data_IF_383494780939
#
_entry.id   IF_383494780939
#
_cell.length_a   1.000
_cell.length_b   1.000
_cell.length_c   1.000
_cell.angle_alpha   90.00
_cell.angle_beta   90.00
_cell.angle_gamma   90.00
#
_symmetry.space_group_name_H-M   'P 1'
#
loop_
_entity.id
_entity.type
_entity.pdbx_description
1 polymer ?
#
# COMPACT_ATOMS: atom_id res chain seq x y z
N UNK A 1 -5.42 23.39 -1.49
CA UNK A 1 -5.05 22.81 -0.33
C UNK A 1 -3.18 23.56 -0.60
N UNK A 2 -2.77 23.77 0.26
CA UNK A 2 -1.25 24.52 -0.21
C UNK A 2 -0.60 23.24 0.02
N UNK A 3 0.20 23.32 -1.09
CA UNK A 3 1.40 21.78 -1.82
C UNK A 3 2.33 21.67 -0.99
N UNK A 4 2.62 22.73 0.44
CA UNK A 4 3.71 22.53 0.88
C UNK A 4 3.04 21.44 2.52
N UNK A 5 2.06 21.88 2.29
CA UNK A 5 0.81 21.08 3.55
C UNK A 5 0.70 19.75 3.57
N UNK A 6 0.42 19.37 2.19
CA UNK A 6 -0.11 18.63 1.48
C UNK A 6 1.34 17.66 1.63
N UNK A 7 2.43 17.83 0.79
CA UNK A 7 3.50 17.26 1.29
C UNK A 7 3.72 16.58 2.39
N UNK A 8 4.43 17.47 3.66
CA UNK A 8 3.83 17.64 5.05
C UNK A 8 2.94 16.06 5.49
N UNK A 9 1.49 16.09 5.02
CA UNK A 9 0.89 14.89 5.43
C UNK A 9 1.20 13.79 4.31
N UNK A 10 1.36 13.70 3.29
CA UNK A 10 1.96 12.68 2.67
C UNK A 10 2.80 11.60 3.38
N UNK A 11 4.22 12.50 3.78
CA UNK A 11 5.31 12.04 4.08
C UNK A 11 5.02 11.21 5.54
N UNK A 12 4.09 12.42 6.34
CA UNK A 12 3.73 11.80 7.65
C UNK A 12 3.18 10.53 7.61
N UNK A 13 1.91 10.08 6.80
CA UNK A 13 0.84 9.15 6.62
C UNK A 13 1.56 8.27 5.42
N UNK A 14 2.79 8.17 4.65
CA UNK A 14 3.42 7.26 4.20
C UNK A 14 3.59 6.32 4.75
N UNK A 15 4.69 6.09 5.75
CA UNK A 15 5.19 5.00 6.92
C UNK A 15 3.97 4.06 7.36
N UNK A 16 2.94 4.72 7.96
CA UNK A 16 1.85 4.29 8.07
C UNK A 16 0.52 3.33 7.73
N UNK A 17 0.75 3.74 6.43
CA UNK A 17 -0.27 2.89 5.00
C UNK A 17 1.18 2.48 4.57
N UNK A 18 2.11 2.51 3.65
CA UNK A 18 2.88 1.79 3.50
C UNK A 18 3.68 0.22 4.07
N UNK A 19 3.75 0.94 5.35
CA UNK A 19 4.18 -0.93 6.44
C UNK A 19 3.19 -2.07 5.74
N UNK A 20 1.75 -1.67 6.47
CA UNK A 20 0.78 -2.93 5.94
C UNK A 20 0.65 -2.94 4.62
N UNK A 21 0.44 -2.15 3.76
CA UNK A 21 0.53 -2.61 2.21
C UNK A 21 1.82 -3.22 1.38
N UNK A 22 2.75 -2.84 1.99
CA UNK A 22 3.84 -3.44 1.85
C UNK A 22 3.86 -5.12 2.29
N UNK A 23 3.56 -5.30 3.64
CA UNK A 23 3.48 -6.60 3.82
C UNK A 23 2.85 -7.29 3.16
N UNK A 24 0.82 -6.55 2.72
CA UNK A 24 0.01 -7.28 1.70
C UNK A 24 1.09 -7.58 0.50
N UNK A 25 1.61 -6.47 -0.22
CA UNK A 25 1.99 -6.71 -1.49
C UNK A 25 3.19 -7.75 -1.50
N UNK A 26 3.95 -7.65 -0.59
CA UNK A 26 4.99 -8.74 -0.30
C UNK A 26 4.66 -10.18 -0.36
N UNK A 27 4.00 -10.50 0.32
CA UNK A 27 3.28 -11.86 1.22
C UNK A 27 2.27 -12.20 -0.02
N UNK A 28 1.55 -11.27 -0.91
CA UNK A 28 0.67 -11.93 -1.93
C UNK A 28 1.25 -12.76 -3.05
N UNK A 29 2.68 -11.75 -3.52
CA UNK A 29 3.71 -11.56 -4.50
C UNK A 29 4.57 -13.75 -4.32
N UNK A 30 4.83 -13.20 -2.86
CA UNK A 30 5.53 -14.46 -2.31
C UNK A 30 4.80 -15.60 -2.28
N UNK A 31 3.42 -15.68 -1.99
CA UNK A 31 3.15 -16.49 -1.99
C UNK A 31 2.25 -17.24 -3.53
N UNK A 32 2.07 -16.57 -4.26
CA UNK A 32 2.06 -16.66 -5.96
C UNK A 32 3.27 -17.08 -6.43
N UNK A 33 4.31 -16.19 -6.46
CA UNK A 33 5.69 -17.00 -6.88
C UNK A 33 6.12 -18.21 -6.74
N UNK A 34 5.99 -18.60 -4.88
CA UNK A 34 6.75 -19.73 -3.88
C UNK A 34 5.55 -20.33 -4.70
N UNK A 35 3.94 -21.01 -4.49
CA UNK A 35 3.13 -21.85 -4.92
C UNK A 35 3.29 -22.22 -6.12
N UNK A 36 3.73 -21.07 -7.41
CA UNK A 36 3.68 -21.64 -8.77
C UNK A 36 4.69 -22.00 -9.11
N UNK A 37 5.91 -21.25 -8.78
CA UNK A 37 7.30 -21.68 -9.42
C UNK A 37 8.43 -22.51 -8.79
N UNK A 38 8.19 -22.21 -7.16
CA UNK A 38 8.88 -23.10 -6.23
C UNK A 38 7.98 -24.56 -5.84
N UNK A 39 6.48 -24.61 -5.60
CA UNK A 39 6.20 -25.65 -5.16
C UNK A 39 5.66 -25.72 -4.12
N UNK A 40 6.24 -24.32 -3.49
CA UNK A 40 6.33 -24.13 -2.09
C UNK A 40 5.45 -24.96 -0.93
N UNK A 41 5.66 -25.62 0.18
CA UNK A 41 4.51 -26.30 0.97
C UNK A 41 3.11 -25.26 1.11
N UNK A 42 1.99 -25.98 1.50
CA UNK A 42 0.64 -25.44 2.02
C UNK A 42 1.23 -24.52 3.39
N UNK A 43 1.87 -25.20 4.20
CA UNK A 43 1.85 -24.32 5.75
C UNK A 43 2.44 -22.63 5.01
N UNK A 44 3.79 -22.86 4.22
CA UNK A 44 4.40 -21.25 4.16
C UNK A 44 3.55 -20.48 3.23
N UNK A 45 2.32 -21.60 2.24
CA UNK A 45 1.38 -20.48 1.66
C UNK A 45 0.25 -19.96 2.93
N UNK A 46 0.15 -20.73 3.62
CA UNK A 46 -1.22 -20.42 4.60
C UNK A 46 -0.22 -19.46 5.80
N UNK A 47 0.91 -19.29 6.02
CA UNK A 47 1.87 -18.68 6.73
C UNK A 47 1.29 -16.88 5.86
N UNK A 48 1.62 -17.09 4.63
CA UNK A 48 2.19 -15.77 3.65
C UNK A 48 0.41 -14.98 3.72
N UNK A 49 -0.31 -16.26 3.80
CA UNK A 49 -2.15 -15.44 3.59
C UNK A 49 -2.47 -14.94 5.14
N UNK A 50 -2.11 -15.42 6.09
CA UNK A 50 -2.45 -15.12 7.53
C UNK A 50 -1.78 -13.45 7.55
N UNK A 51 -0.81 -13.23 7.13
CA UNK A 51 -0.08 -12.01 7.19
C UNK A 51 -0.58 -11.04 5.88
N UNK A 52 -0.94 -11.62 4.36
CA UNK A 52 -1.38 -11.10 3.23
C UNK A 52 -3.28 -10.56 4.14
N UNK A 53 -3.65 -10.95 4.24
CA UNK A 53 -5.10 -11.39 5.03
C UNK A 53 -5.37 -10.22 6.35
N UNK A 54 -4.00 -10.26 6.74
CA UNK A 54 -4.22 -9.16 8.48
C UNK A 54 -4.88 -10.13 9.34
N UNK A 55 -5.03 -11.24 9.12
CA UNK A 55 -5.91 -12.58 9.84
C UNK A 55 -5.72 -12.56 11.43
N UNK A 56 -4.45 -12.37 11.56
CA UNK A 56 -3.09 -12.43 12.86
C UNK A 56 -4.36 -11.04 13.77
N UNK A 57 -4.65 -10.33 12.98
CA UNK A 57 -5.06 -8.84 14.32
C UNK A 57 -6.20 -9.28 14.55
N UNK A 58 -6.61 -10.53 14.68
CA UNK A 58 -8.22 -11.25 14.93
C UNK A 58 -9.60 -10.59 13.78
N UNK A 59 -10.39 -10.46 14.29
CA UNK A 59 -11.57 -9.96 13.16
C UNK A 59 -11.78 -8.56 13.19
N UNK A 60 -11.60 -8.24 14.45
CA UNK A 60 -11.96 -6.63 14.51
C UNK A 60 -11.22 -5.66 13.93
N UNK A 61 -9.61 -6.02 13.92
CA UNK A 61 -8.81 -4.92 13.75
C UNK A 61 -8.31 -5.35 12.63
N UNK A 62 -8.93 -6.41 11.79
CA UNK A 62 -8.59 -6.63 10.11
C UNK A 62 -9.21 -6.20 9.25
N UNK A 63 -10.72 -5.51 9.85
CA UNK A 63 -11.21 -4.43 9.31
C UNK A 63 -10.63 -3.16 8.68
N UNK A 64 -10.21 -3.19 10.31
CA UNK A 64 -8.91 -1.36 9.55
C UNK A 64 -7.66 -1.70 8.73
N UNK A 65 -7.58 -3.74 8.79
CA UNK A 65 -5.77 -3.18 8.25
C UNK A 65 -6.84 -3.53 6.84
N UNK A 66 -7.47 -3.87 6.33
CA UNK A 66 -7.82 -3.74 4.58
C UNK A 66 -8.80 -2.45 4.67
N UNK A 67 -9.02 -1.79 5.32
CA UNK A 67 -9.41 -0.34 5.20
C UNK A 67 -8.06 0.68 4.81
N UNK A 68 -7.54 0.50 5.27
CA UNK A 68 -6.11 1.22 5.51
C UNK A 68 -5.47 0.85 4.22
N UNK A 69 -5.42 -0.41 4.05
CA UNK A 69 -4.65 -0.59 2.62
C UNK A 69 -5.28 -0.17 1.66
N UNK A 70 -6.51 -0.02 1.18
CA UNK A 70 -7.61 0.22 0.40
C UNK A 70 -7.38 1.82 0.24
N UNK A 71 -8.03 2.17 1.34
CA UNK A 71 -8.11 3.86 1.50
C UNK A 71 -6.75 4.68 1.47
N UNK A 72 -5.70 4.18 2.53
CA UNK A 72 -4.43 4.26 2.49
C UNK A 72 -3.74 4.66 0.77
N UNK A 73 -3.64 3.57 -0.21
CA UNK A 73 -3.17 3.41 -1.17
C UNK A 73 -4.04 4.68 -1.85
N UNK A 74 -4.93 4.22 -2.49
CA UNK A 74 -5.93 5.49 -3.19
C UNK A 74 -5.56 6.56 -2.45
N UNK A 75 -5.24 7.28 -1.56
CA UNK A 75 -4.32 8.42 -0.76
C UNK A 75 -3.24 8.95 -1.06
N UNK A 76 -2.01 8.40 -0.67
CA UNK A 76 -0.94 7.98 -1.34
C UNK A 76 -0.71 7.77 -3.04
N UNK A 77 -1.48 7.43 -3.65
CA UNK A 77 -1.16 7.36 -5.17
C UNK A 77 -1.66 9.06 -5.74
N UNK A 78 -3.40 9.81 -4.81
CA UNK A 78 -3.46 10.76 -5.81
C UNK A 78 -2.66 11.76 -5.35
N UNK A 79 -2.39 12.01 -4.07
CA UNK A 79 -1.10 12.88 -3.45
C UNK A 79 -0.04 13.02 -3.92
N UNK A 80 0.33 11.66 -4.15
CA UNK A 80 1.69 11.13 -5.30
C UNK A 80 2.02 12.04 -6.45
N UNK A 81 1.09 11.71 -7.13
CA UNK A 81 0.83 11.94 -8.48
C UNK A 81 0.86 13.96 -8.61
N UNK A 82 -0.55 14.17 -7.57
CA UNK A 82 -0.28 15.51 -7.31
C UNK A 82 0.83 16.51 -7.40
N UNK A 83 1.82 15.78 -6.28
CA UNK A 83 3.14 16.31 -6.05
C UNK A 83 4.18 16.26 -7.09
N UNK A 84 3.80 15.39 -7.97
CA UNK A 84 4.96 15.17 -9.12
C UNK A 84 4.89 16.58 -10.06
N UNK A 85 3.27 17.05 -10.34
CA UNK A 85 3.25 18.46 -11.20
C UNK A 85 3.16 18.02 -12.62
N UNK A 86 3.14 16.56 -13.04
CA UNK A 86 2.77 16.15 -14.31
C UNK A 86 0.87 16.56 -15.22
N UNK A 87 0.73 17.46 -14.29
CA UNK A 87 -0.01 18.39 -14.70
C UNK A 87 -0.21 19.61 -14.87
N UNK A 88 1.20 19.69 -14.73
CA UNK A 88 1.70 21.92 -14.83
C UNK A 88 1.48 21.62 -16.63
N UNK A 89 0.70 22.88 -16.99
CA UNK A 89 1.02 22.68 -18.10
C UNK A 89 1.98 24.33 -18.04
N UNK A 90 2.81 23.76 -19.11
CA UNK A 90 4.35 24.19 -19.43
C UNK A 90 3.30 25.71 -20.13
N UNK A 91 3.62 26.84 -19.28
CA UNK A 91 3.34 28.00 -19.43
C UNK A 91 4.22 28.35 -20.43
N UNK A 92 3.98 28.69 -21.85
CA UNK A 92 4.63 29.01 -23.06
C UNK A 92 5.07 30.67 -22.20
N UNK A 93 5.87 30.74 -22.47
CA UNK A 93 6.71 32.29 -22.08
C UNK A 93 6.33 32.68 -23.71
N UNK A 94 5.84 33.71 -23.90
CA UNK A 94 5.64 34.58 -25.04
C UNK A 94 6.42 35.15 -24.69
#
# INVERSE_FOLDING_TARGET
>A
MNKRKLRKWHRLLAPIIFLPLFATAFTGVAYRVGRTWFNAPPEVGKFLLYIHQGTFLGQDLRVFYVLLNGLGVIAMLISGIVMTGIFRSKRIQD
#
